data_IF_263152679242
#
_entry.id   IF_263152679242
#
_cell.length_a   1.000
_cell.length_b   1.000
_cell.length_c   1.000
_cell.angle_alpha   90.00
_cell.angle_beta   90.00
_cell.angle_gamma   90.00
#
_symmetry.space_group_name_H-M   'P 1'
#
loop_
_entity.id
_entity.type
_entity.pdbx_description
1 polymer ?
#
# COMPACT_ATOMS: atom_id res chain seq x y z
N UNK A 1 -8.73 14.99 -74.77
CA UNK A 1 -8.59 15.57 -73.14
C UNK A 1 -8.90 14.62 -72.66
N UNK A 2 -7.21 14.65 -71.68
CA UNK A 2 -6.91 13.72 -70.99
C UNK A 2 -7.52 14.16 -69.48
N UNK A 3 -8.48 13.80 -68.87
CA UNK A 3 -8.81 13.31 -67.43
C UNK A 3 -7.97 13.09 -66.36
N UNK A 4 -7.08 13.92 -65.44
CA UNK A 4 -6.06 13.46 -64.82
C UNK A 4 -7.28 13.37 -63.39
N UNK A 5 -7.34 11.96 -62.50
CA UNK A 5 -8.10 11.89 -61.84
C UNK A 5 -6.96 12.21 -60.48
N UNK A 6 -7.22 13.39 -59.21
CA UNK A 6 -6.71 13.66 -58.09
C UNK A 6 -7.09 12.42 -56.94
N UNK A 7 -6.32 11.63 -56.99
CA UNK A 7 -6.65 10.79 -55.25
C UNK A 7 -6.29 11.76 -54.12
N UNK A 8 -7.31 11.99 -53.19
CA UNK A 8 -7.03 12.53 -51.76
C UNK A 8 -6.38 11.63 -51.14
N UNK A 9 -5.21 11.34 -50.30
CA UNK A 9 -5.02 11.18 -49.25
C UNK A 9 -5.58 11.70 -48.11
N UNK A 10 -6.18 10.73 -47.92
CA UNK A 10 -6.83 11.10 -46.26
C UNK A 10 -5.53 10.98 -45.36
N UNK A 11 -5.11 11.67 -44.69
CA UNK A 11 -3.87 11.47 -43.55
C UNK A 11 -4.38 10.92 -42.23
N UNK A 12 -4.90 10.19 -41.85
CA UNK A 12 -4.94 9.38 -40.37
C UNK A 12 -4.00 10.13 -39.34
N UNK A 13 -4.25 11.39 -38.78
CA UNK A 13 -4.08 11.48 -37.86
C UNK A 13 -4.11 10.74 -36.31
N UNK A 14 -2.68 10.21 -36.23
CA UNK A 14 -2.96 9.58 -34.71
C UNK A 14 -2.66 9.85 -33.65
N UNK A 15 -3.71 10.77 -32.59
CA UNK A 15 -3.45 11.48 -31.85
C UNK A 15 -2.40 10.59 -30.78
N UNK A 16 -1.50 11.26 -30.34
CA UNK A 16 -0.73 10.55 -29.46
C UNK A 16 -1.11 10.42 -28.09
N UNK A 17 -1.42 9.78 -26.98
CA UNK A 17 -1.95 9.83 -25.50
C UNK A 17 -1.05 11.03 -25.41
N UNK A 18 -1.85 12.03 -24.30
CA UNK A 18 -1.55 13.12 -23.59
C UNK A 18 -1.40 12.90 -22.51
N UNK A 19 0.14 12.33 -21.66
CA UNK A 19 0.15 11.79 -20.43
C UNK A 19 0.57 13.14 -19.89
N UNK A 20 -0.93 13.58 -19.42
CA UNK A 20 -0.77 14.67 -18.26
C UNK A 20 -0.18 14.33 -17.09
N UNK A 21 1.13 15.47 -16.81
CA UNK A 21 1.80 14.68 -15.67
C UNK A 21 0.57 15.26 -14.23
N UNK A 22 -0.28 14.40 -13.40
CA UNK A 22 -0.73 14.41 -12.83
C UNK A 22 -0.28 15.41 -11.24
N UNK A 23 -0.60 16.49 -10.82
CA UNK A 23 -0.16 17.08 -9.84
C UNK A 23 -1.06 16.96 -8.77
N UNK A 24 -0.46 16.60 -7.69
CA UNK A 24 -0.61 16.01 -6.44
C UNK A 24 -1.23 17.80 -4.97
N UNK A 25 -1.79 17.51 -4.93
CA UNK A 25 -2.12 18.63 -3.55
C UNK A 25 -0.66 18.25 -2.57
N UNK A 26 -0.65 19.46 -1.93
CA UNK A 26 0.26 19.52 -0.87
C UNK A 26 0.27 17.95 -0.09
N UNK A 27 0.98 17.31 0.97
CA UNK A 27 1.00 16.20 1.56
C UNK A 27 0.19 14.76 1.50
N UNK A 28 0.25 14.83 0.18
CA UNK A 28 -0.25 13.37 -0.70
C UNK A 28 0.94 12.84 -1.06
N UNK A 29 2.28 13.20 -1.51
CA UNK A 29 3.18 12.59 -1.79
C UNK A 29 4.53 12.38 -0.86
N UNK A 30 4.93 11.66 -0.14
CA UNK A 30 5.98 11.53 0.40
C UNK A 30 7.19 12.35 0.17
N UNK A 31 7.75 13.02 1.15
CA UNK A 31 9.40 13.71 0.72
C UNK A 31 10.16 13.61 1.17
N UNK A 32 9.83 12.79 2.74
CA UNK A 32 11.01 12.01 3.09
C UNK A 32 12.18 11.08 2.70
N UNK A 33 13.15 10.51 3.13
CA UNK A 33 14.72 9.91 2.97
C UNK A 33 14.21 8.39 2.21
N UNK A 34 12.89 8.18 2.23
CA UNK A 34 12.30 6.84 2.28
C UNK A 34 13.75 5.29 3.09
N UNK A 35 13.74 5.43 3.58
CA UNK A 35 14.30 4.88 4.84
C UNK A 35 15.51 3.73 3.90
N UNK A 36 16.67 3.81 4.61
CA UNK A 36 18.10 2.84 3.99
C UNK A 36 18.14 1.45 3.68
N UNK A 37 17.16 1.24 4.06
CA UNK A 37 16.59 -0.80 3.55
C UNK A 37 16.22 -0.67 2.88
N UNK A 38 15.45 0.28 1.99
CA UNK A 38 14.91 0.36 0.87
C UNK A 38 15.38 0.10 -0.65
N UNK A 39 14.67 -0.54 -1.38
CA UNK A 39 15.31 -0.31 -2.74
C UNK A 39 14.94 0.76 -3.59
N UNK A 40 15.97 1.63 -4.44
CA UNK A 40 15.80 2.80 -4.69
C UNK A 40 14.41 3.22 -5.48
N UNK A 41 13.43 2.00 -5.93
CA UNK A 41 12.45 2.50 -6.67
C UNK A 41 11.17 0.82 -6.74
N UNK A 42 9.99 1.11 -6.68
CA UNK A 42 9.37 0.08 -6.31
C UNK A 42 9.29 -1.14 -7.39
N UNK A 43 9.90 -2.45 -6.85
CA UNK A 43 10.25 -3.13 -8.40
C UNK A 43 9.52 -4.27 -7.95
N UNK A 44 8.77 -4.89 -9.15
CA UNK A 44 8.38 -6.31 -9.36
C UNK A 44 9.44 -6.95 -9.93
N UNK A 45 9.03 -8.39 -9.10
CA UNK A 45 10.09 -10.01 -9.49
C UNK A 45 12.02 -10.03 -9.26
N UNK A 46 11.54 -9.55 -8.02
CA UNK A 46 12.83 -9.34 -6.96
C UNK A 46 13.25 -10.68 -6.55
N UNK A 47 14.38 -10.92 -6.39
CA UNK A 47 14.85 -12.16 -5.55
C UNK A 47 13.98 -12.76 -4.31
N UNK A 48 13.42 -13.63 -3.87
CA UNK A 48 12.67 -14.27 -2.47
C UNK A 48 13.97 -14.22 -1.95
N UNK A 49 13.64 -13.11 -0.37
CA UNK A 49 14.31 -12.86 0.39
C UNK A 49 13.71 -12.99 2.25
N UNK A 50 13.67 -13.80 2.31
CA UNK A 50 12.82 -14.49 3.48
C UNK A 50 13.21 -14.03 5.23
N UNK A 51 15.08 -13.16 5.08
CA UNK A 51 15.66 -12.53 5.82
C UNK A 51 15.58 -11.41 5.84
N UNK A 52 15.06 -10.49 4.37
CA UNK A 52 15.05 -9.30 4.27
C UNK A 52 14.64 -7.77 5.36
N UNK A 53 15.41 -7.18 5.41
CA UNK A 53 14.81 -5.93 5.82
C UNK A 53 14.45 -4.62 5.19
N UNK A 54 13.86 -4.80 4.14
CA UNK A 54 12.89 -3.86 3.01
C UNK A 54 11.59 -3.24 3.60
N UNK A 55 11.62 -2.09 4.34
CA UNK A 55 10.57 -1.57 4.80
C UNK A 55 9.55 -0.64 3.52
N UNK A 56 10.00 -0.99 2.30
CA UNK A 56 8.91 -0.44 1.02
C UNK A 56 7.94 -1.67 0.38
N UNK A 57 6.99 -1.03 0.95
CA UNK A 57 5.23 -1.81 0.67
C UNK A 57 4.79 -1.02 -0.41
N UNK A 58 3.99 -2.14 -1.34
CA UNK A 58 2.89 -1.35 -2.41
C UNK A 58 1.76 -2.27 -1.84
N UNK A 59 0.88 -0.93 -2.62
CA UNK A 59 -0.74 -1.71 -2.26
C UNK A 59 -1.08 -1.31 -3.92
N UNK A 60 -1.45 -2.07 -4.48
CA UNK A 60 -1.69 -1.99 -5.86
C UNK A 60 -3.05 -2.53 -6.77
N UNK A 61 -3.69 -3.62 -5.68
CA UNK A 61 -4.79 -4.52 -5.97
C UNK A 61 -4.70 -5.51 -4.97
N UNK A 62 -5.88 -6.28 -5.20
CA UNK A 62 -6.21 -7.09 -4.74
C UNK A 62 -5.31 -8.59 -4.14
N UNK A 63 -4.75 -8.73 -5.44
CA UNK A 63 -3.42 -9.70 -5.48
C UNK A 63 -1.96 -9.27 -5.59
N UNK A 64 -1.69 -7.80 -5.70
CA UNK A 64 -0.56 -7.13 -5.28
C UNK A 64 -0.35 -6.41 -4.11
N UNK A 65 -0.20 -6.87 -3.29
CA UNK A 65 -0.11 -5.58 -2.10
C UNK A 65 0.90 -5.99 -1.03
N UNK A 66 1.30 -5.85 -0.06
CA UNK A 66 2.04 -5.82 1.54
C UNK A 66 1.43 -5.33 2.61
N UNK A 67 1.81 -6.10 3.60
CA UNK A 67 1.73 -5.67 5.09
C UNK A 67 2.92 -5.52 5.86
N UNK A 68 3.40 -4.08 6.56
CA UNK A 68 4.07 -4.24 7.90
C UNK A 68 4.14 -5.49 8.48
N UNK A 69 5.05 -6.05 8.92
CA UNK A 69 4.81 -7.13 10.14
C UNK A 69 6.28 -7.62 10.51
N UNK A 70 6.70 -8.10 11.66
CA UNK A 70 7.78 -8.04 12.66
C UNK A 70 8.83 -8.75 11.98
N UNK A 71 10.53 -8.24 12.02
CA UNK A 71 11.33 -8.95 11.11
C UNK A 71 11.77 -10.48 11.78
N UNK A 72 11.49 -10.60 13.30
CA UNK A 72 11.18 -11.67 14.25
C UNK A 72 10.27 -11.54 14.87
N UNK A 73 9.88 -13.00 15.14
CA UNK A 73 8.19 -13.05 15.80
C UNK A 73 8.45 -12.22 17.81
N UNK A 74 7.05 -11.33 17.43
CA UNK A 74 7.17 -10.36 18.16
C UNK A 74 5.84 -9.83 18.04
N UNK A 75 5.24 -9.07 19.34
CA UNK A 75 3.79 -8.79 19.49
C UNK A 75 4.37 -7.18 18.57
N UNK A 76 3.05 -6.66 17.90
CA UNK A 76 3.18 -5.58 16.83
C UNK A 76 3.52 -4.04 17.98
N UNK A 77 2.82 -4.49 18.59
CA UNK A 77 2.82 -2.94 19.81
C UNK A 77 4.63 -2.81 20.42
N UNK A 78 5.18 -3.51 20.25
CA UNK A 78 6.17 -4.25 21.17
C UNK A 78 7.72 -3.83 19.41
N UNK A 79 7.03 -3.90 18.25
CA UNK A 79 8.11 -3.81 16.85
C UNK A 79 7.59 -2.31 16.46
N UNK A 80 6.15 -2.01 16.34
CA UNK A 80 6.01 -1.04 15.85
C UNK A 80 7.42 -0.18 14.45
N UNK A 81 8.21 0.04 15.43
CA UNK A 81 9.93 0.97 14.74
C UNK A 81 10.51 -0.15 14.02
N UNK A 82 10.26 -0.97 13.77
CA UNK A 82 11.60 -1.88 13.29
C UNK A 82 10.40 -2.99 11.91
N UNK A 83 8.96 -2.94 12.04
CA UNK A 83 8.44 -3.57 11.13
C UNK A 83 9.15 -3.76 9.58
N UNK A 84 8.96 -4.67 8.42
CA UNK A 84 9.23 -5.26 7.49
C UNK A 84 8.61 -5.44 6.68
N UNK A 85 8.60 -5.11 5.21
CA UNK A 85 7.99 -5.56 4.00
C UNK A 85 7.58 -6.89 3.90
N UNK A 86 6.11 -7.49 4.17
CA UNK A 86 5.89 -8.81 3.45
C UNK A 86 4.49 -8.36 2.42
N UNK A 87 5.29 -8.82 0.56
CA UNK A 87 4.42 -8.79 -0.03
C UNK A 87 3.51 -9.94 -0.22
N UNK A 88 2.68 -9.92 -1.08
CA UNK A 88 2.00 -11.37 -1.83
C UNK A 88 2.60 -11.87 -3.52
N UNK A 89 3.38 -10.37 -3.67
CA UNK A 89 4.21 -10.79 -4.93
C UNK A 89 6.06 -10.51 -4.88
N UNK A 90 6.84 -11.40 -5.21
CA UNK A 90 8.42 -10.96 -4.94
C UNK A 90 8.20 -9.33 -5.81
N UNK A 91 8.52 -9.21 -4.82
CA UNK A 91 8.49 -7.14 -5.15
C UNK A 91 9.76 -6.81 -4.08
N UNK A 92 10.28 -5.36 -4.45
CA UNK A 92 10.92 -4.44 -3.56
C UNK A 92 11.93 -4.90 -2.34
N UNK A 93 12.78 -5.92 -2.96
CA UNK A 93 13.37 -6.90 -1.78
C UNK A 93 12.73 -7.53 -0.81
N UNK A 94 11.36 -6.92 -0.33
CA UNK A 94 10.51 -7.40 0.32
C UNK A 94 10.23 -8.52 0.89
N UNK A 95 10.08 -9.42 2.16
CA UNK A 95 9.44 -10.73 2.24
C UNK A 95 8.15 -11.07 1.59
N UNK A 96 8.24 -12.43 1.45
CA UNK A 96 6.84 -12.78 0.77
C UNK A 96 6.34 -13.40 1.68
N UNK A 97 4.92 -12.93 1.65
CA UNK A 97 3.75 -13.82 2.32
C UNK A 97 3.53 -14.84 2.20
N UNK A 98 3.83 -16.17 2.83
CA UNK A 98 3.75 -17.57 2.94
C UNK A 98 2.03 -17.78 1.71
N UNK A 99 2.14 -18.88 1.19
CA UNK A 99 1.11 -19.25 1.12
C UNK A 99 0.13 -19.65 2.33
N UNK A 100 -1.34 -19.76 2.11
CA UNK A 100 -2.06 -19.96 3.13
C UNK A 100 -2.12 -19.06 4.55
N UNK A 101 -0.98 -17.94 4.44
CA UNK A 101 -1.73 -16.82 5.23
C UNK A 101 -3.07 -16.02 5.52
N UNK A 102 -3.43 -15.96 3.96
CA UNK A 102 -4.37 -15.11 3.89
C UNK A 102 -5.63 -15.87 4.11
N UNK A 103 -6.55 -15.96 4.08
CA UNK A 103 -7.91 -16.74 4.21
C UNK A 103 -8.98 -16.06 3.77
N UNK A 104 -8.87 -14.80 3.72
CA UNK A 104 -10.22 -13.52 3.04
C UNK A 104 -9.44 -12.33 2.71
N UNK A 105 -9.52 -11.23 1.72
CA UNK A 105 -8.75 -10.46 1.43
C UNK A 105 -10.02 -9.91 0.29
N UNK A 106 -10.57 -8.05 1.05
CA UNK A 106 -11.41 -7.33 -0.11
C UNK A 106 -10.33 -6.31 -0.27
N UNK A 107 -10.41 -5.60 -1.51
CA UNK A 107 -9.81 -4.50 -1.82
C UNK A 107 -10.44 -3.32 -2.23
N UNK A 108 -10.94 -1.80 -1.65
CA UNK A 108 -11.46 -0.81 -2.11
C UNK A 108 -10.56 0.08 -2.60
N UNK A 109 -11.08 0.98 -3.92
CA UNK A 109 -10.62 2.08 -4.50
C UNK A 109 -11.69 2.83 -4.51
N UNK A 110 -11.60 4.37 -3.75
CA UNK A 110 -12.09 5.33 -3.90
C UNK A 110 -10.88 6.65 -4.93
N UNK A 111 -11.93 7.92 -4.93
CA UNK A 111 -10.89 9.08 -5.67
C UNK A 111 -9.92 9.42 -4.52
N UNK A 112 -9.91 9.07 -3.60
CA UNK A 112 -8.69 9.38 -2.17
C UNK A 112 -7.80 8.67 -1.66
N UNK A 113 -8.51 7.07 -1.64
CA UNK A 113 -7.84 6.09 -1.12
C UNK A 113 -8.11 5.22 -2.10
N UNK A 114 -6.64 4.13 -1.65
CA UNK A 114 -6.70 2.24 -1.57
C UNK A 114 -6.71 2.06 -0.54
N UNK A 115 -8.10 1.10 -0.27
CA UNK A 115 -7.96 0.02 0.81
C UNK A 115 -7.30 -1.51 0.90
N UNK A 116 -6.88 -1.97 1.13
CA UNK A 116 -6.82 -3.32 0.96
C UNK A 116 -7.21 -3.79 2.82
N UNK A 117 -8.07 -4.82 3.27
CA UNK A 117 -8.62 -5.87 4.33
C UNK A 117 -9.08 -6.83 4.07
N UNK A 118 -8.68 -7.70 5.25
CA UNK A 118 -8.27 -8.99 5.00
C UNK A 118 -8.72 -9.70 6.42
N UNK A 119 -8.28 -11.04 6.80
CA UNK A 119 -8.15 -12.51 7.67
C UNK A 119 -7.30 -13.22 7.27
N UNK A 120 -6.63 -13.76 8.00
CA UNK A 120 -5.39 -14.44 7.60
C UNK A 120 -4.84 -15.41 8.94
N UNK A 121 -3.93 -16.56 8.89
CA UNK A 121 -2.89 -16.95 9.90
C UNK A 121 -1.76 -15.71 9.60
N UNK A 122 -1.69 -15.22 10.46
CA UNK A 122 -0.69 -13.49 10.85
C UNK A 122 0.96 -14.68 11.68
N UNK A 123 0.44 -15.56 12.14
CA UNK A 123 1.29 -16.23 12.74
C UNK A 123 2.60 -16.32 11.63
N UNK A 124 1.99 -16.80 10.57
CA UNK A 124 3.03 -16.53 9.18
C UNK A 124 4.20 -15.75 9.06
N UNK A 125 4.02 -14.49 9.29
CA UNK A 125 4.41 -13.56 8.76
C UNK A 125 5.12 -12.57 10.39
N UNK A 126 5.34 -13.47 11.71
CA UNK A 126 6.27 -13.34 12.98
C UNK A 126 5.18 -12.51 13.51
N UNK A 127 3.90 -12.60 13.32
CA UNK A 127 2.77 -12.13 14.84
C UNK A 127 2.20 -13.42 15.25
N UNK A 128 2.66 -12.88 16.92
CA UNK A 128 2.16 -13.81 17.74
C UNK A 128 1.25 -14.52 17.96
N UNK A 129 0.42 -15.78 18.05
CA UNK A 129 -1.12 -16.22 18.71
C UNK A 129 -1.39 -15.42 19.48
N UNK A 130 -2.48 -14.95 19.33
CA UNK A 130 -3.28 -14.31 20.36
C UNK A 130 -3.06 -12.18 20.58
N UNK A 131 -1.78 -12.12 20.01
CA UNK A 131 -1.43 -10.64 19.64
C UNK A 131 -2.92 -9.87 19.19
N UNK A 132 -2.78 -8.74 19.84
CA UNK A 132 -4.16 -8.01 19.67
C UNK A 132 -3.89 -7.05 18.21
N UNK A 133 -2.34 -6.80 18.33
CA UNK A 133 -2.40 -5.63 16.99
C UNK A 133 -2.09 -4.23 17.89
N UNK A 134 -1.72 -3.79 16.55
CA UNK A 134 -2.08 -2.04 16.46
C UNK A 134 -1.93 -1.27 15.53
N UNK A 135 -1.85 -0.33 15.74
CA UNK A 135 -1.50 0.97 14.11
C UNK A 135 -0.38 1.05 13.94
N UNK A 136 -0.16 1.11 12.54
CA UNK A 136 1.40 1.74 11.80
C UNK A 136 1.32 2.64 11.11
N UNK A 137 1.91 3.68 11.02
CA UNK A 137 1.78 4.99 10.16
C UNK A 137 2.62 5.59 10.07
N UNK A 138 3.05 6.59 9.19
CA UNK A 138 3.93 7.46 8.68
C UNK A 138 4.56 8.37 9.77
N UNK A 139 3.94 8.81 10.49
CA UNK A 139 4.34 9.47 11.79
C UNK A 139 4.74 9.03 12.92
N UNK A 140 3.95 7.74 13.60
CA UNK A 140 4.77 7.19 14.87
C UNK A 140 4.63 8.09 16.22
N UNK A 141 4.74 7.72 17.03
CA UNK A 141 5.19 8.46 18.85
C UNK A 141 6.24 9.50 18.42
N UNK A 142 7.32 9.22 17.46
CA UNK A 142 8.34 11.01 17.34
C UNK A 142 8.74 11.69 16.09
N UNK A 143 7.41 11.22 15.06
CA UNK A 143 7.14 11.58 13.67
C UNK A 143 8.37 10.95 12.84
N UNK A 144 8.75 9.75 13.32
CA UNK A 144 9.65 9.34 12.33
C UNK A 144 8.84 8.27 11.65
N UNK A 145 7.74 8.13 11.94
CA UNK A 145 7.41 6.97 11.64
C UNK A 145 7.50 5.49 11.90
N UNK A 146 6.22 4.80 11.88
CA UNK A 146 6.34 3.44 12.69
C UNK A 146 6.13 1.84 11.39
N UNK A 147 6.88 1.58 10.93
CA UNK A 147 8.20 1.63 11.40
C UNK A 147 9.38 2.61 10.48
N UNK A 148 10.18 3.07 11.63
CA UNK A 148 10.51 4.06 11.08
C UNK A 148 11.80 3.69 9.65
N UNK A 149 11.36 5.01 8.55
CA UNK A 149 12.02 4.26 7.08
C UNK A 149 10.89 3.54 6.59
N UNK A 150 9.57 3.12 7.16
CA UNK A 150 8.79 2.40 6.67
C UNK A 150 8.37 3.38 4.77
N UNK A 151 8.17 3.10 3.68
CA UNK A 151 7.92 3.81 2.87
C UNK A 151 6.65 3.15 2.00
N UNK A 152 5.50 3.71 1.49
CA UNK A 152 4.18 3.36 0.89
C UNK A 152 4.14 3.42 0.09
N UNK A 153 3.59 2.35 -1.10
CA UNK A 153 3.71 2.71 -2.59
C UNK A 153 2.83 2.22 -2.96
N UNK A 154 2.12 3.02 -3.88
CA UNK A 154 1.03 2.18 -5.48
C UNK A 154 0.90 2.73 -6.66
N UNK A 155 0.64 2.39 -7.34
CA UNK A 155 0.62 2.42 -8.98
C UNK A 155 -0.55 2.76 -9.30
N UNK A 156 -1.36 3.04 -8.18
CA UNK A 156 -3.12 3.27 -8.66
C UNK A 156 -3.32 4.72 -9.69
N UNK A 157 -2.59 5.32 -9.69
CA UNK A 157 -2.43 7.05 -10.43
C UNK A 157 -1.74 6.34 -11.62
N UNK A 158 -1.77 5.10 -12.22
CA UNK A 158 -1.02 4.72 -13.67
C UNK A 158 0.95 5.03 -13.50
N UNK A 159 1.03 4.74 -12.61
CA UNK A 159 2.83 5.22 -12.12
C UNK A 159 2.76 5.10 -10.74
N UNK A 160 4.41 4.42 -10.17
CA UNK A 160 4.59 4.17 -8.82
C UNK A 160 4.65 5.50 -8.28
N UNK A 161 3.76 5.74 -7.08
CA UNK A 161 4.02 6.97 -6.59
C UNK A 161 4.11 6.66 -4.86
N UNK A 162 4.72 7.52 -4.23
CA UNK A 162 5.07 7.25 -2.74
C UNK A 162 4.30 8.41 -1.81
N UNK A 163 3.38 7.53 -1.04
CA UNK A 163 2.55 8.28 -0.54
C UNK A 163 2.58 8.68 0.83
N UNK A 164 2.33 10.06 1.86
CA UNK A 164 2.57 10.10 2.30
C UNK A 164 1.74 9.80 3.84
N UNK A 165 0.69 9.51 3.49
CA UNK A 165 -0.58 9.44 4.39
C UNK A 165 -1.19 7.93 4.39
N UNK A 166 -0.66 7.31 5.19
CA UNK A 166 -1.49 5.61 5.04
C UNK A 166 -1.40 4.86 6.78
N UNK A 167 -2.19 4.26 6.38
CA UNK A 167 -2.43 3.30 8.19
C UNK A 167 -2.22 1.62 7.87
N UNK A 168 -1.88 1.63 8.74
CA UNK A 168 -1.83 -0.26 8.75
C UNK A 168 -2.56 -0.58 10.15
N UNK A 169 -3.52 -0.99 10.62
CA UNK A 169 -3.64 -2.12 11.73
C UNK A 169 -3.72 -3.31 11.42
N UNK A 170 -3.00 -4.48 11.98
CA UNK A 170 -2.84 -5.64 11.91
C UNK A 170 -2.53 -6.19 13.52
N UNK A 171 -3.18 -7.16 13.48
CA UNK A 171 -3.36 -8.46 14.54
C UNK A 171 -4.77 -9.49 14.58
N UNK A 172 -4.47 -9.86 15.79
CA UNK A 172 -5.69 -11.08 16.41
C UNK A 172 -6.19 -12.11 14.63
N UNK A 173 -5.36 -12.15 13.89
CA UNK A 173 -5.39 -12.87 12.06
C UNK A 173 -6.51 -12.01 11.63
N UNK A 174 -6.77 -10.42 11.90
CA UNK A 174 -7.29 -9.53 11.30
C UNK A 174 -5.98 -8.11 10.13
N UNK A 175 -6.37 -8.06 9.24
CA UNK A 175 -5.32 -6.53 8.66
C UNK A 175 -6.42 -5.79 8.04
N UNK A 176 -6.13 -4.34 8.28
CA UNK A 176 -6.50 -3.43 7.25
C UNK A 176 -5.33 -2.40 6.87
N UNK A 177 -5.32 -2.18 5.67
CA UNK A 177 -4.53 -1.34 5.21
C UNK A 177 -4.69 -0.32 4.64
N UNK A 178 -4.58 1.20 4.52
CA UNK A 178 -5.24 2.12 3.90
C UNK A 178 -3.84 3.01 3.33
N UNK A 179 -4.53 3.82 2.47
CA UNK A 179 -2.84 4.72 1.55
C UNK A 179 -3.88 5.93 0.77
N UNK A 180 -3.89 6.80 1.35
CA UNK A 180 -4.30 7.96 0.78
C UNK A 180 -3.39 8.47 0.09
N UNK A 181 -4.21 8.41 -1.50
CA UNK A 181 -3.81 8.84 -2.83
C UNK A 181 -4.12 10.07 -3.20
N UNK A 182 -5.21 10.91 -2.29
CA UNK A 182 -5.57 12.07 -3.13
C UNK A 182 -5.42 13.12 -2.30
N UNK A 183 -6.36 14.63 -2.03
CA UNK A 183 -6.80 15.18 -1.25
C UNK A 183 -7.31 16.32 -2.26
N UNK A 184 -7.99 17.10 -1.20
CA UNK A 184 -8.75 17.85 -1.97
C UNK A 184 -8.71 19.51 -1.31
N UNK A 185 -9.86 20.61 -1.16
CA UNK A 185 -9.95 21.44 -0.56
C UNK A 185 -10.45 21.36 0.88
N UNK A 186 -11.55 20.12 0.86
CA UNK A 186 -12.32 19.77 2.04
C UNK A 186 -12.05 18.67 2.53
N UNK A 187 -10.98 17.83 1.96
CA UNK A 187 -10.65 16.72 2.73
C UNK A 187 -9.06 16.92 2.13
N UNK A 188 -8.21 16.58 3.40
CA UNK A 188 -6.60 16.42 3.05
C UNK A 188 -6.69 14.96 3.00
N UNK A 189 -5.39 14.57 2.60
CA UNK A 189 -4.98 13.25 2.78
C UNK A 189 -4.89 12.58 4.31
N UNK A 190 -4.22 13.22 4.93
CA UNK A 190 -4.57 12.90 6.83
C UNK A 190 -5.71 13.01 7.06
N UNK A 191 -6.86 13.65 6.79
CA UNK A 191 -8.20 13.22 6.81
C UNK A 191 -8.79 12.05 6.38
N UNK A 192 -8.21 11.65 5.34
CA UNK A 192 -8.72 9.76 4.96
C UNK A 192 -7.71 9.35 5.66
N UNK A 193 -6.81 9.34 5.93
CA UNK A 193 -5.80 8.36 6.86
C UNK A 193 -5.97 8.90 7.93
N UNK A 194 -6.55 8.71 9.06
CA UNK A 194 -6.42 9.17 10.30
C UNK A 194 -6.43 8.35 11.68
N UNK A 195 -4.56 8.75 11.32
CA UNK A 195 -4.05 8.34 12.47
C UNK A 195 -4.14 8.64 14.32
N UNK A 196 -5.52 8.73 14.62
CA UNK A 196 -5.79 9.53 16.25
C UNK A 196 -6.25 8.04 16.78
N UNK A 197 -6.92 6.92 16.48
CA UNK A 197 -7.60 5.98 16.78
C UNK A 197 -7.05 4.70 17.16
N UNK A 198 -5.74 4.84 17.42
CA UNK A 198 -4.73 3.69 17.57
C UNK A 198 -5.29 2.41 18.33
N UNK A 199 -5.94 2.15 19.56
CA UNK A 199 -6.61 1.19 19.86
C UNK A 199 -8.13 0.49 19.32
N UNK A 200 -8.08 1.29 18.18
CA UNK A 200 -9.70 0.96 17.74
C UNK A 200 -9.20 0.08 16.54
N UNK A 201 -10.28 -1.09 16.16
CA UNK A 201 -9.72 -2.29 15.29
C UNK A 201 -10.48 -1.69 13.73
N UNK A 202 -9.82 -2.44 12.85
CA UNK A 202 -10.35 -2.18 11.57
C UNK A 202 -11.48 -1.83 10.89
N UNK A 203 -12.60 -2.72 11.19
CA UNK A 203 -13.88 -2.45 11.30
C UNK A 203 -14.24 -0.85 12.05
N UNK A 204 -14.48 -0.24 12.69
CA UNK A 204 -14.04 0.75 13.18
C UNK A 204 -13.65 2.05 12.28
N UNK A 205 -12.15 2.08 12.05
CA UNK A 205 -11.44 3.01 11.33
C UNK A 205 -11.40 2.75 10.01
N UNK A 206 -11.28 1.63 9.49
CA UNK A 206 -11.41 1.89 8.19
C UNK A 206 -12.63 0.63 7.54
N UNK A 207 -14.20 1.43 7.06
CA UNK A 207 -15.10 0.75 6.91
C UNK A 207 -14.94 0.05 5.55
N UNK A 208 -15.56 -0.87 5.23
CA UNK A 208 -15.64 -1.88 4.30
C UNK A 208 -16.29 -3.29 4.68
N UNK A 209 -16.08 -4.02 3.49
CA UNK A 209 -16.59 -5.18 3.75
C UNK A 209 -15.90 -6.57 3.94
N UNK A 210 -15.89 -6.23 5.56
CA UNK A 210 -15.29 -7.73 6.35
C UNK A 210 -15.82 -8.93 6.46
N UNK A 211 -17.05 -9.29 5.75
CA UNK A 211 -17.85 -10.33 5.25
C UNK A 211 -17.12 -11.27 4.45
N UNK A 212 -15.84 -11.75 4.89
CA UNK A 212 -15.07 -12.67 3.59
C UNK A 212 -15.84 -14.08 3.77
N UNK A 213 -16.12 -15.39 2.73
CA UNK A 213 -16.59 -16.12 3.09
C UNK A 213 -15.43 -17.22 4.09
N UNK A 214 -16.39 -18.09 5.01
CA UNK A 214 -15.08 -18.82 5.74
C UNK A 214 -13.87 -18.22 6.36
N UNK A 215 -13.93 -17.01 6.80
CA UNK A 215 -13.84 -16.20 7.89
C UNK A 215 -14.70 -15.21 8.81
N UNK A 216 -14.56 -15.58 10.02
CA UNK A 216 -15.93 -14.82 10.98
C UNK A 216 -16.55 -16.64 11.03
#
# INVERSE_FOLDING_TARGET
MLHISLAALAALVVSAPQVYAQTFPAGVLATGTMGPTNPPEPTLGTAINQTSMSRLLSVNSIDDFCLFAPPTLQDIANSETIEVAWCTKPRNNARLIPDGTLSGVSFLKTDFYVQVMGYGDLTKINIPAGDLGGELDPHGAYGDGNPIGGNVTSNITGKDENFAEWMLYIGNGQFCMRVCTNANSTYSAANMCWHELDEMGCGFVMPGNYNVNGTL
#
